data_IF_969074460070
#
_entry.id   IF_969074460070
#
_cell.length_a   1.000
_cell.length_b   1.000
_cell.length_c   1.000
_cell.angle_alpha   90.00
_cell.angle_beta   90.00
_cell.angle_gamma   90.00
#
_symmetry.space_group_name_H-M   'P 1'
#
loop_
_entity.id
_entity.type
_entity.pdbx_description
1 polymer ?
#
# COMPACT_ATOMS: atom_id res chain seq x y z
N UNK A 1 -16.50 -11.59 9.11
CA UNK A 1 -15.71 -10.25 8.18
C UNK A 1 -16.08 -10.07 6.98
N UNK A 2 -17.37 -10.76 6.03
CA UNK A 2 -17.70 -10.34 5.34
C UNK A 2 -18.33 -9.03 4.82
N UNK A 3 -19.75 -9.19 5.90
CA UNK A 3 -20.63 -8.31 6.64
C UNK A 3 -19.78 -6.82 6.71
N UNK A 4 -18.57 -6.74 7.50
CA UNK A 4 -17.79 -5.35 7.80
C UNK A 4 -17.14 -4.92 6.66
N UNK A 5 -16.90 -5.93 5.41
CA UNK A 5 -16.27 -5.67 4.07
C UNK A 5 -16.82 -4.96 3.22
N UNK A 6 -18.46 -5.37 2.95
CA UNK A 6 -19.38 -4.81 2.39
C UNK A 6 -19.79 -3.58 2.81
N UNK A 7 -19.59 -3.22 4.27
CA UNK A 7 -19.72 -2.10 4.76
C UNK A 7 -18.90 -0.98 4.28
N UNK A 8 -17.90 -1.56 4.54
CA UNK A 8 -16.31 -0.84 4.22
C UNK A 8 -16.57 -0.22 2.42
N UNK A 9 -17.60 -1.20 1.79
CA UNK A 9 -17.76 -1.37 0.51
C UNK A 9 -18.79 -0.44 0.04
N UNK A 10 -19.83 -0.36 0.23
CA UNK A 10 -21.18 -0.45 0.37
C UNK A 10 -21.72 0.96 0.66
N UNK A 11 -21.17 1.39 2.01
CA UNK A 11 -21.85 2.41 3.09
C UNK A 11 -20.45 2.76 3.70
N UNK A 12 -19.28 3.19 3.66
CA UNK A 12 -17.84 3.26 4.24
C UNK A 12 -18.17 4.10 5.18
N UNK A 13 -18.47 3.72 6.44
CA UNK A 13 -18.52 4.50 8.06
C UNK A 13 -17.83 2.94 8.96
N UNK A 14 -17.43 3.44 10.05
CA UNK A 14 -17.18 2.47 11.20
C UNK A 14 -17.94 2.80 12.26
N UNK A 15 -17.49 2.07 13.48
CA UNK A 15 -18.01 2.43 14.83
C UNK A 15 -17.39 3.65 15.32
N UNK A 16 -16.10 4.13 15.28
CA UNK A 16 -15.45 4.87 15.78
C UNK A 16 -15.19 6.07 14.47
N UNK A 17 -14.88 5.48 13.18
CA UNK A 17 -14.85 6.44 12.02
C UNK A 17 -16.17 6.49 11.46
N UNK A 18 -16.75 6.96 11.96
CA UNK A 18 -18.66 7.10 11.69
C UNK A 18 -18.65 8.27 10.80
N UNK A 19 -17.44 9.56 10.77
CA UNK A 19 -17.60 10.44 9.22
C UNK A 19 -17.28 10.25 8.42
N UNK A 20 -17.44 8.45 7.67
CA UNK A 20 -17.05 8.71 6.25
C UNK A 20 -17.91 8.83 5.39
N UNK A 21 -17.67 7.82 4.29
CA UNK A 21 -19.10 8.76 3.33
C UNK A 21 -18.44 8.36 1.74
N UNK A 22 -16.90 8.92 1.34
CA UNK A 22 -16.12 8.44 0.41
C UNK A 22 -15.56 7.01 0.36
N UNK A 23 -15.06 7.22 -0.63
CA UNK A 23 -14.06 5.63 -1.07
C UNK A 23 -12.73 6.50 -0.84
N UNK A 24 -11.87 5.71 0.06
CA UNK A 24 -10.20 6.19 -0.21
C UNK A 24 -10.01 5.43 -1.36
N UNK A 25 -9.41 6.10 -2.71
CA UNK A 25 -8.94 4.95 -3.61
C UNK A 25 -8.04 4.05 -3.40
N UNK A 26 -6.69 4.03 -2.59
CA UNK A 26 -6.25 2.66 -2.54
C UNK A 26 -7.40 1.95 -1.50
N UNK A 27 -8.12 2.44 -0.63
CA UNK A 27 -9.16 1.00 0.36
C UNK A 27 -10.26 0.53 -0.43
N UNK A 28 -10.73 1.04 -1.60
CA UNK A 28 -11.40 0.80 -2.56
C UNK A 28 -10.99 -0.60 -3.51
N UNK A 29 -10.08 -0.40 -3.94
CA UNK A 29 -8.76 -1.36 -4.69
C UNK A 29 -8.13 -2.11 -4.30
N UNK A 30 -8.18 -2.05 -2.68
CA UNK A 30 -7.60 -3.25 -1.70
C UNK A 30 -8.86 -4.34 -1.42
N UNK A 31 -9.48 -3.87 -0.23
CA UNK A 31 -10.92 -4.66 0.12
C UNK A 31 -11.57 -5.57 -0.27
N UNK A 32 -13.03 -4.21 -1.03
CA UNK A 32 -13.45 -4.41 -1.77
C UNK A 32 -13.26 -5.14 -3.11
N UNK A 33 -12.01 -4.76 -3.66
CA UNK A 33 -12.08 -6.03 -4.90
C UNK A 33 -11.31 -7.08 -4.55
N UNK A 34 -10.35 -7.31 -3.89
CA UNK A 34 -9.78 -8.51 -3.75
C UNK A 34 -10.54 -9.37 -2.64
N UNK A 35 -11.82 -8.82 -1.85
CA UNK A 35 -12.88 -9.75 -1.38
C UNK A 35 -13.60 -9.88 -3.00
N UNK A 36 -14.46 -8.66 -3.59
CA UNK A 36 -14.76 -9.33 -4.98
C UNK A 36 -14.57 -10.52 -5.92
N UNK A 37 -13.34 -10.36 -6.00
CA UNK A 37 -12.46 -11.37 -7.41
C UNK A 37 -12.26 -12.41 -6.20
N UNK A 38 -12.29 -12.47 -4.99
CA UNK A 38 -12.15 -13.93 -4.08
C UNK A 38 -13.36 -14.80 -4.52
N UNK A 39 -14.44 -13.75 -4.35
CA UNK A 39 -16.04 -14.58 -4.46
C UNK A 39 -16.38 -14.72 -6.01
N UNK A 40 -16.26 -14.45 -6.93
CA UNK A 40 -16.00 -14.47 -8.57
C UNK A 40 -16.98 -13.29 -8.68
N UNK A 41 -17.47 -12.30 -8.14
CA UNK A 41 -17.89 -11.26 -8.23
C UNK A 41 -17.71 -10.30 -9.24
N UNK A 42 -17.10 -10.73 -10.88
CA UNK A 42 -16.41 -9.58 -11.76
C UNK A 42 -16.82 -8.75 -12.10
N UNK A 43 -18.57 -8.87 -12.41
CA UNK A 43 -19.53 -7.23 -12.50
C UNK A 43 -19.36 -6.59 -11.78
N UNK A 44 -19.26 -6.98 -10.48
CA UNK A 44 -19.27 -5.39 -9.26
C UNK A 44 -17.94 -4.94 -9.32
N UNK A 45 -16.54 -5.81 -9.67
CA UNK A 45 -15.37 -5.21 -9.85
C UNK A 45 -15.20 -4.17 -10.98
N UNK A 46 -15.65 -4.76 -11.92
CA UNK A 46 -15.94 -3.84 -13.62
C UNK A 46 -17.00 -2.93 -13.24
N UNK A 47 -17.76 -2.36 -11.97
CA UNK A 47 -18.34 -1.61 -12.22
C UNK A 47 -17.36 -0.51 -11.26
N UNK A 48 -17.12 -0.79 -10.53
CA UNK A 48 -16.20 -0.26 -9.73
C UNK A 48 -14.79 0.19 -9.90
N UNK A 49 -14.14 0.02 -10.72
CA UNK A 49 -13.02 0.17 -11.55
C UNK A 49 -13.38 1.19 -12.57
N UNK A 50 -14.91 1.44 -13.35
CA UNK A 50 -15.25 2.65 -14.42
C UNK A 50 -15.52 3.22 -13.15
N UNK A 51 -15.86 3.73 -11.86
CA UNK A 51 -16.05 4.70 -10.96
C UNK A 51 -14.74 5.09 -10.47
N UNK A 52 -14.05 4.19 -9.97
CA UNK A 52 -12.49 4.62 -9.95
C UNK A 52 -12.06 5.72 -10.79
N UNK A 53 -12.06 5.06 -11.88
CA UNK A 53 -11.31 5.34 -13.32
C UNK A 53 -12.02 6.77 -13.72
N UNK A 54 -13.35 7.22 -13.51
CA UNK A 54 -13.88 8.25 -13.73
C UNK A 54 -13.53 9.55 -13.01
N UNK A 55 -12.71 9.07 -11.51
CA UNK A 55 -12.43 9.90 -10.49
C UNK A 55 -10.69 10.72 -10.92
N UNK A 56 -10.14 9.73 -12.34
CA UNK A 56 -8.58 9.96 -12.12
C UNK A 56 -8.68 11.79 -12.59
N UNK A 57 -7.65 12.53 -12.26
CA UNK A 57 -7.43 13.93 -12.62
C UNK A 57 -6.52 13.52 -13.99
N UNK A 58 -6.79 14.53 -14.63
CA UNK A 58 -6.10 15.16 -16.22
C UNK A 58 -4.91 14.70 -16.83
N UNK A 59 -4.36 14.83 -15.01
CA UNK A 59 -2.54 14.68 -15.14
C UNK A 59 -2.36 13.21 -14.93
N UNK A 60 -2.89 12.41 -14.78
CA UNK A 60 -2.96 10.61 -14.65
C UNK A 60 -2.67 10.26 -13.26
N UNK A 61 -2.93 11.07 -12.06
CA UNK A 61 -3.33 10.76 -10.54
C UNK A 61 -4.92 10.58 -10.30
N UNK A 62 -4.71 9.82 -9.02
CA UNK A 62 -6.17 10.09 -8.26
C UNK A 62 -6.32 10.84 -7.25
N UNK A 63 -6.94 11.20 -6.47
CA UNK A 63 -7.60 11.68 -5.50
C UNK A 63 -6.99 10.77 -4.29
N UNK A 64 -6.73 11.00 -3.20
CA UNK A 64 -6.61 10.54 -1.86
C UNK A 64 -8.00 9.26 -1.34
N UNK A 65 -9.11 10.51 -1.54
CA UNK A 65 -10.85 9.57 -1.28
C UNK A 65 -11.37 10.62 -2.43
N UNK A 66 -12.39 9.86 -2.78
CA UNK A 66 -13.79 10.67 -3.44
C UNK A 66 -14.87 10.32 -2.94
N UNK A 67 -15.81 11.42 -2.86
CA UNK A 67 -17.44 10.56 -3.22
C UNK A 67 -17.84 9.80 -4.33
N UNK A 68 -18.24 8.68 -4.40
CA UNK A 68 -18.86 8.00 -5.37
C UNK A 68 -20.59 7.98 -5.54
N UNK A 69 -21.04 9.03 -4.77
CA UNK A 69 -22.08 9.62 -5.84
C UNK A 69 -22.10 10.90 -6.44
N UNK A 70 -22.92 10.46 -7.66
CA UNK A 70 -22.66 11.75 -8.35
C UNK A 70 -23.29 13.65 -7.85
N UNK A 71 -23.97 13.15 -6.98
CA UNK A 71 -24.21 15.11 -6.42
C UNK A 71 -23.10 15.77 -5.40
N UNK A 72 -22.02 14.70 -5.21
CA UNK A 72 -21.08 15.30 -4.57
C UNK A 72 -19.90 14.78 -4.89
N UNK A 73 -19.68 14.61 -6.48
CA UNK A 73 -18.82 14.68 -6.92
C UNK A 73 -17.57 15.41 -6.78
N UNK A 74 -17.91 16.62 -6.45
CA UNK A 74 -17.12 17.62 -6.19
C UNK A 74 -16.49 17.68 -4.71
N UNK A 75 -16.67 16.68 -3.96
CA UNK A 75 -15.85 16.65 -2.61
C UNK A 75 -15.24 15.42 -2.81
N UNK A 76 -13.46 15.68 -2.86
CA UNK A 76 -12.49 15.07 -2.74
C UNK A 76 -11.51 16.22 -2.31
N UNK A 77 -10.14 15.78 -1.91
CA UNK A 77 -8.86 16.27 -1.68
C UNK A 77 -8.37 16.77 -3.14
N UNK A 78 -7.48 17.72 -2.89
CA UNK A 78 -7.08 18.39 -4.44
C UNK A 78 -5.49 17.43 -4.42
N UNK A 79 -5.18 16.92 -3.34
CA UNK A 79 -4.03 16.28 -3.50
C UNK A 79 -3.74 14.36 -2.63
N UNK A 80 -2.99 13.82 -2.99
CA UNK A 80 -2.75 12.23 -2.69
C UNK A 80 -1.39 11.68 -2.36
N UNK A 81 -1.53 10.91 -1.58
CA UNK A 81 -0.25 9.79 -1.33
C UNK A 81 1.09 9.40 -2.71
N UNK A 82 1.77 9.30 -2.43
CA UNK A 82 3.04 8.71 -3.81
C UNK A 82 2.44 7.29 -3.95
N UNK A 83 1.81 7.15 -3.29
CA UNK A 83 1.41 5.26 -3.55
C UNK A 83 0.21 5.25 -4.32
N UNK A 84 -0.91 5.93 -4.10
CA UNK A 84 -2.49 6.04 -4.79
C UNK A 84 -2.57 6.26 -6.44
N UNK A 85 -1.71 6.30 -6.95
CA UNK A 85 -1.50 5.99 -8.45
C UNK A 85 -1.36 4.70 -8.76
N UNK A 86 -0.60 4.03 -7.84
CA UNK A 86 -0.36 2.47 -8.56
C UNK A 86 -1.69 1.30 -8.06
N UNK A 87 -2.49 1.76 -7.44
CA UNK A 87 -3.69 0.70 -6.81
C UNK A 87 -5.22 0.53 -8.03
N UNK A 88 -5.43 1.73 -8.62
CA UNK A 88 -6.15 1.73 -9.69
C UNK A 88 -5.80 0.91 -10.89
N UNK A 89 -4.23 0.76 -11.06
CA UNK A 89 -3.71 0.13 -12.68
C UNK A 89 -3.57 -1.69 -11.93
N UNK A 90 -3.53 -1.86 -10.61
CA UNK A 90 -3.27 -2.96 -9.98
C UNK A 90 -4.23 -3.63 -9.76
N UNK A 91 -5.72 -3.28 -9.44
CA UNK A 91 -7.20 -3.61 -9.43
C UNK A 91 -7.52 -3.98 -10.91
N UNK A 92 -7.03 -3.31 -12.00
CA UNK A 92 -7.50 -3.31 -13.28
C UNK A 92 -6.91 -4.83 -13.78
N UNK A 93 -5.31 -4.55 -13.56
CA UNK A 93 -4.51 -6.24 -13.69
C UNK A 93 -5.15 -6.83 -13.08
N UNK A 94 -5.29 -7.30 -12.12
CA UNK A 94 -6.33 -8.28 -11.51
C UNK A 94 -7.31 -8.42 -12.18
N UNK A 95 -8.20 -7.56 -12.44
CA UNK A 95 -9.31 -8.21 -13.12
C UNK A 95 -9.22 -8.31 -14.19
N UNK A 96 -8.66 -7.79 -15.32
CA UNK A 96 -8.09 -8.49 -16.62
C UNK A 96 -7.61 -9.83 -16.45
N UNK A 97 -6.88 -10.00 -15.82
CA UNK A 97 -6.09 -11.21 -15.32
C UNK A 97 -7.02 -12.22 -14.89
N UNK A 98 -7.57 -12.44 -14.14
CA UNK A 98 -8.85 -13.07 -13.68
C UNK A 98 -10.23 -13.24 -14.80
N UNK A 99 -10.54 -12.21 -15.33
CA UNK A 99 -11.53 -12.26 -16.39
C UNK A 99 -11.53 -12.77 -17.84
N UNK A 100 -9.97 -12.14 -18.51
CA UNK A 100 -9.84 -11.85 -19.85
C UNK A 100 -10.78 -10.67 -20.34
N UNK A 101 -11.12 -10.15 -19.90
CA UNK A 101 -12.65 -8.68 -20.23
C UNK A 101 -11.14 -7.58 -20.48
N UNK A 102 -10.96 -7.79 -21.86
CA UNK A 102 -10.28 -6.60 -22.74
C UNK A 102 -11.42 -5.24 -23.23
N UNK A 103 -12.45 -5.99 -23.08
CA UNK A 103 -13.56 -4.46 -23.37
C UNK A 103 -13.61 -3.85 -22.71
N UNK A 104 -13.12 -3.28 -21.40
CA UNK A 104 -12.53 -2.85 -20.34
C UNK A 104 -11.90 -1.50 -20.83
N UNK A 105 -10.95 -2.22 -21.51
CA UNK A 105 -10.22 -1.07 -21.45
C UNK A 105 -9.92 -0.29 -22.37
N UNK A 106 -11.70 -0.49 -23.27
CA UNK A 106 -12.12 0.20 -24.66
C UNK A 106 -13.12 1.00 -24.13
N UNK A 107 -13.82 1.05 -22.80
CA UNK A 107 -14.74 1.69 -22.37
C UNK A 107 -14.46 3.35 -22.15
N UNK A 108 -14.91 4.31 -22.53
CA UNK A 108 -15.19 5.80 -22.67
C UNK A 108 -15.50 6.18 -21.50
N UNK A 109 -14.32 6.53 -20.41
CA UNK A 109 -14.94 7.91 -19.47
C UNK A 109 -14.31 8.51 -19.63
N UNK A 110 -14.94 9.29 -18.84
CA UNK A 110 -13.94 11.30 -18.60
C UNK A 110 -13.24 11.27 -17.54
N UNK A 111 -12.20 12.15 -17.36
CA UNK A 111 -11.66 12.04 -16.64
C UNK A 111 -12.29 12.97 -15.60
N UNK A 112 -11.61 13.35 -14.24
CA UNK A 112 -12.17 14.08 -13.54
C UNK A 112 -12.05 15.42 -13.50
N UNK A 113 -13.23 16.34 -13.81
CA UNK A 113 -12.80 17.72 -14.35
C UNK A 113 -14.23 18.49 -12.97
N UNK A 114 -13.60 19.64 -12.53
CA UNK A 114 -14.88 20.27 -11.87
C UNK A 114 -16.21 20.59 -12.45
N UNK A 115 -15.94 20.84 -13.75
CA UNK A 115 -16.60 21.47 -14.39
C UNK A 115 -17.20 20.17 -15.93
N UNK A 116 -17.65 19.11 -15.35
CA UNK A 116 -18.18 18.25 -15.85
C UNK A 116 -18.81 18.36 -17.69
N UNK A 117 -18.92 18.98 -18.00
CA UNK A 117 -18.73 19.62 -19.19
C UNK A 117 -17.46 20.05 -20.32
N UNK A 118 -16.56 20.53 -19.41
CA UNK A 118 -14.90 20.27 -19.75
C UNK A 118 -14.23 19.21 -19.72
N UNK A 119 -14.70 18.20 -19.51
CA UNK A 119 -13.94 16.78 -18.63
C UNK A 119 -13.67 16.03 -20.64
N UNK A 120 -12.57 15.97 -20.62
CA UNK A 120 -11.57 15.03 -21.26
C UNK A 120 -12.09 13.89 -21.57
N UNK A 121 -12.66 12.82 -22.31
CA UNK A 121 -13.00 11.37 -22.45
C UNK A 121 -12.29 10.69 -23.46
N UNK A 122 -11.98 9.57 -22.91
CA UNK A 122 -11.04 8.79 -23.27
C UNK A 122 -11.35 7.48 -22.65
N UNK A 123 -10.76 6.48 -23.95
CA UNK A 123 -10.65 5.13 -23.28
C UNK A 123 -10.20 4.67 -21.77
N UNK A 124 -10.25 3.73 -21.15
CA UNK A 124 -9.65 3.06 -20.07
C UNK A 124 -8.09 2.98 -20.34
N UNK A 125 -7.80 2.38 -21.43
CA UNK A 125 -6.36 1.86 -22.15
C UNK A 125 -5.72 3.29 -22.60
N UNK A 126 -6.14 4.56 -22.08
CA UNK A 126 -5.36 6.38 -22.40
C UNK A 126 -5.22 6.63 -21.35
N UNK A 127 -6.47 6.15 -20.23
CA UNK A 127 -6.21 6.55 -19.03
C UNK A 127 -5.11 5.69 -18.23
N UNK A 128 -5.12 4.45 -18.79
CA UNK A 128 -3.83 3.33 -17.82
C UNK A 128 -2.46 4.35 -18.76
N UNK A 129 -2.54 4.63 -19.35
CA UNK A 129 -1.21 5.08 -20.41
C UNK A 129 -0.59 6.71 -19.73
N UNK A 130 -1.60 7.54 -19.25
CA UNK A 130 -1.58 8.59 -18.64
C UNK A 130 -0.83 8.44 -17.12
N UNK A 131 -1.35 7.41 -16.83
CA UNK A 131 -1.17 6.91 -15.69
C UNK A 131 0.31 6.37 -15.25
N UNK A 132 0.98 5.43 -16.30
CA UNK A 132 2.24 4.96 -16.76
C UNK A 132 3.32 6.15 -16.66
N UNK A 133 3.08 6.94 -17.52
CA UNK A 133 3.65 8.15 -18.19
C UNK A 133 4.13 8.99 -17.07
N UNK A 134 2.93 9.05 -15.53
CA UNK A 134 3.23 10.11 -14.55
C UNK A 134 4.01 9.33 -13.10
N UNK A 135 3.69 8.16 -13.39
CA UNK A 135 4.35 6.71 -12.63
C UNK A 135 6.12 7.12 -12.89
N UNK A 136 6.34 7.05 -14.35
CA UNK A 136 7.77 6.75 -15.22
C UNK A 136 8.34 8.53 -14.61
N UNK A 137 8.01 9.64 -14.43
CA UNK A 137 8.13 10.72 -13.81
C UNK A 137 8.32 11.22 -12.54
N UNK A 138 7.77 10.69 -11.89
CA UNK A 138 7.68 10.16 -10.11
C UNK A 138 8.63 9.23 -9.81
N UNK A 139 10.18 9.63 -10.27
CA UNK A 139 11.03 8.90 -9.46
C UNK A 139 12.35 9.54 -9.24
N UNK A 140 12.82 9.17 -8.17
CA UNK A 140 14.22 9.63 -7.68
C UNK A 140 14.93 10.24 -8.91
N UNK A 141 15.51 11.17 -8.91
CA UNK A 141 16.20 11.97 -10.45
C UNK A 141 17.43 10.97 -10.46
N UNK A 142 17.89 10.26 -11.45
CA UNK A 142 19.12 9.04 -11.82
C UNK A 142 18.77 8.10 -11.80
N UNK A 143 17.59 7.71 -11.12
CA UNK A 143 17.05 6.27 -10.35
C UNK A 143 15.84 5.89 -11.30
N UNK A 144 15.48 4.52 -11.40
CA UNK A 144 13.95 3.77 -11.46
C UNK A 144 12.99 3.61 -10.15
N UNK A 145 13.52 4.61 -8.86
CA UNK A 145 13.02 4.12 -7.80
C UNK A 145 12.15 5.17 -7.82
N UNK A 146 10.47 4.69 -7.20
CA UNK A 146 9.56 5.74 -7.12
C UNK A 146 9.94 6.52 -6.26
N UNK A 147 9.68 7.58 -6.22
CA UNK A 147 9.82 9.30 -5.24
C UNK A 147 9.21 8.98 -4.17
N UNK A 148 8.82 9.21 -3.30
CA UNK A 148 7.66 9.54 -2.19
C UNK A 148 6.51 9.84 -1.82
N UNK A 149 6.97 11.04 -3.04
CA UNK A 149 5.34 12.28 -3.21
C UNK A 149 5.20 12.54 -1.64
N UNK A 150 3.94 12.70 -1.14
CA UNK A 150 3.23 13.09 0.00
C UNK A 150 3.48 11.86 1.07
N UNK A 151 3.48 10.79 1.07
CA UNK A 151 3.51 9.78 1.90
C UNK A 151 3.44 8.32 0.67
N UNK A 152 3.59 7.16 1.47
CA UNK A 152 3.33 5.80 1.54
C UNK A 152 1.91 5.16 1.80
N UNK A 153 1.59 4.50 2.18
CA UNK A 153 0.47 3.45 2.76
C UNK A 153 0.45 4.01 3.97
N UNK A 154 1.51 4.27 5.11
CA UNK A 154 1.49 4.68 6.62
C UNK A 154 1.44 6.00 6.71
N UNK A 155 0.18 5.98 6.87
CA UNK A 155 -0.28 7.58 6.41
C UNK A 155 -0.05 8.59 8.18
N UNK A 156 1.00 7.98 8.55
CA UNK A 156 1.55 8.37 10.06
C UNK A 156 3.04 9.02 9.19
N UNK A 157 3.25 8.50 8.29
CA UNK A 157 4.66 8.82 7.94
C UNK A 157 4.83 9.57 6.62
N UNK A 158 3.93 10.29 6.80
CA UNK A 158 3.71 12.08 5.52
C UNK A 158 5.27 12.76 5.98
N UNK A 159 5.87 13.45 5.09
CA UNK A 159 7.18 13.87 5.20
C UNK A 159 6.76 15.73 5.82
N UNK A 160 7.47 15.67 6.86
CA UNK A 160 7.30 16.81 7.46
C UNK A 160 8.33 17.70 6.92
N UNK A 161 9.05 17.67 6.07
CA UNK A 161 9.93 18.37 5.05
C UNK A 161 9.51 18.44 3.74
N UNK A 162 9.63 19.69 2.89
CA UNK A 162 8.62 19.30 1.63
C UNK A 162 10.02 18.99 0.74
N UNK A 163 11.33 18.95 0.70
CA UNK A 163 12.31 18.30 -0.36
C UNK A 163 12.35 16.71 -0.05
N UNK A 164 12.15 16.49 1.14
CA UNK A 164 11.64 14.63 1.09
C UNK A 164 10.69 14.17 0.40
N UNK A 165 9.78 15.24 -0.32
CA UNK A 165 8.78 14.91 -1.31
C UNK A 165 9.40 14.16 -2.70
N UNK A 166 10.34 14.56 -2.62
CA UNK A 166 11.13 14.25 -4.59
C UNK A 166 12.68 13.29 -4.26
N UNK A 167 13.01 13.92 -2.86
CA UNK A 167 14.33 12.64 -2.71
C UNK A 167 14.45 11.57 -1.54
N UNK A 168 13.05 11.55 -1.00
CA UNK A 168 12.73 10.47 -0.09
C UNK A 168 12.40 9.09 -1.40
N UNK A 169 12.61 7.86 -0.75
CA UNK A 169 12.13 6.76 -1.49
C UNK A 169 11.78 5.72 -0.63
N UNK A 170 10.28 5.16 -0.79
CA UNK A 170 9.90 3.94 0.11
C UNK A 170 9.90 2.74 -0.23
N UNK A 171 10.96 2.05 -0.02
CA UNK A 171 10.93 0.62 -0.41
C UNK A 171 9.91 0.00 -0.62
N UNK A 172 9.10 0.27 0.26
CA UNK A 172 7.64 -0.55 0.02
C UNK A 172 6.96 -0.34 -1.35
N UNK A 173 6.91 1.53 -1.41
CA UNK A 173 6.52 1.82 -2.72
C UNK A 173 6.84 1.59 -3.97
N UNK A 174 7.91 1.05 -3.78
CA UNK A 174 8.64 0.61 -4.49
C UNK A 174 8.47 -0.76 -5.18
N UNK A 175 8.43 -1.34 -4.01
CA UNK A 175 7.60 -2.78 -4.44
C UNK A 175 6.09 -2.73 -5.31
N UNK A 176 5.28 -1.92 -4.60
CA UNK A 176 4.29 -1.91 -5.00
C UNK A 176 4.44 -1.39 -6.62
N UNK A 177 5.24 -0.43 -7.02
CA UNK A 177 5.57 -0.09 -8.42
C UNK A 177 5.78 -1.38 -9.41
N UNK A 178 6.70 -2.46 -8.64
CA UNK A 178 7.32 -3.45 -9.59
C UNK A 178 5.98 -4.05 -9.49
N UNK A 179 5.06 -4.34 -8.86
CA UNK A 179 4.08 -5.45 -8.96
C UNK A 179 2.65 -5.12 -9.57
N UNK A 180 2.94 -3.65 -9.54
CA UNK A 180 1.90 -3.29 -10.51
C UNK A 180 2.52 -3.06 -11.57
N UNK A 181 3.71 -3.02 -12.22
CA UNK A 181 4.26 -2.95 -13.75
C UNK A 181 4.27 -4.60 -14.24
N UNK A 182 4.38 -5.86 -13.23
CA UNK A 182 4.50 -7.29 -13.52
C UNK A 182 2.77 -7.39 -13.78
N UNK A 183 1.98 -7.09 -12.78
CA UNK A 183 0.70 -7.32 -13.07
C UNK A 183 -0.13 -7.16 -14.07
N UNK A 184 0.19 -5.58 -14.62
CA UNK A 184 -0.41 -5.31 -16.09
C UNK A 184 0.42 -5.88 -17.17
N UNK A 185 1.90 -6.78 -16.81
CA UNK A 185 2.38 -6.85 -17.81
C UNK A 185 2.01 -8.59 -18.46
N UNK A 186 1.72 -9.21 -16.69
CA UNK A 186 0.78 -10.83 -17.03
C UNK A 186 -0.67 -10.08 -17.60
N UNK A 187 -1.46 -9.51 -17.00
CA UNK A 187 -2.83 -9.09 -17.97
C UNK A 187 -2.34 -8.92 -19.42
N UNK A 188 -1.95 -7.87 -19.97
CA UNK A 188 -1.71 -7.65 -21.20
C UNK A 188 -1.42 -9.08 -21.69
N UNK A 189 -0.31 -9.66 -21.45
CA UNK A 189 0.29 -10.95 -22.00
C UNK A 189 -0.88 -12.21 -22.21
N UNK A 190 -1.54 -11.99 -21.17
CA UNK A 190 -2.65 -13.31 -21.26
C UNK A 190 -4.05 -12.26 -22.12
N UNK A 191 -3.55 -11.09 -22.39
CA UNK A 191 -5.22 -10.51 -23.41
C UNK A 191 -4.73 -10.78 -24.68
N UNK A 192 -3.45 -10.87 -25.03
CA UNK A 192 -2.69 -11.14 -26.20
C UNK A 192 -1.29 -10.29 -26.66
N UNK A 193 -1.26 -8.94 -26.10
CA UNK A 193 -0.47 -8.07 -26.19
C UNK A 193 0.87 -8.23 -25.42
N UNK A 194 1.67 -8.96 -26.34
CA UNK A 194 3.16 -9.21 -25.77
C UNK A 194 4.09 -7.94 -25.74
N UNK A 195 4.04 -7.24 -26.94
CA UNK A 195 4.92 -5.88 -27.12
C UNK A 195 4.92 -5.16 -25.64
N UNK A 196 3.38 -4.60 -25.53
CA UNK A 196 2.93 -3.95 -24.15
C UNK A 196 3.56 -4.97 -23.23
N UNK A 197 3.11 -6.31 -22.70
CA UNK A 197 3.88 -7.19 -21.82
C UNK A 197 5.61 -6.91 -21.60
N UNK A 198 6.58 -7.41 -22.85
CA UNK A 198 7.79 -7.32 -22.64
C UNK A 198 8.47 -5.79 -22.28
N UNK A 199 7.54 -4.74 -22.86
CA UNK A 199 7.98 -3.61 -22.53
C UNK A 199 7.79 -3.38 -20.95
N UNK A 200 6.60 -3.65 -20.30
CA UNK A 200 6.26 -3.35 -19.08
C UNK A 200 7.30 -4.71 -17.71
N UNK A 201 7.78 -5.78 -18.26
CA UNK A 201 8.59 -6.87 -18.04
C UNK A 201 10.03 -6.37 -17.86
N UNK A 202 10.37 -5.94 -18.91
CA UNK A 202 11.94 -4.85 -18.67
C UNK A 202 11.77 -4.13 -17.91
N UNK A 203 10.73 -3.16 -17.86
CA UNK A 203 10.59 -2.01 -16.92
C UNK A 203 10.85 -2.69 -15.42
N UNK A 204 10.08 -3.62 -15.46
CA UNK A 204 9.96 -3.97 -13.49
C UNK A 204 11.51 -4.85 -13.30
N UNK A 205 12.14 -5.80 -14.55
CA UNK A 205 13.49 -6.11 -14.36
C UNK A 205 14.48 -5.20 -13.53
N UNK A 206 14.07 -4.03 -14.47
CA UNK A 206 14.98 -2.62 -14.34
C UNK A 206 14.79 -2.06 -12.73
N UNK A 207 13.59 -2.00 -12.47
CA UNK A 207 13.15 -1.92 -10.96
C UNK A 207 13.88 -2.48 -9.88
N UNK A 208 13.60 -3.69 -10.06
CA UNK A 208 13.83 -4.89 -9.21
C UNK A 208 15.82 -5.17 -9.31
N UNK A 209 16.17 -4.70 -9.88
CA UNK A 209 17.77 -4.82 -10.13
C UNK A 209 18.45 -3.29 -9.33
N UNK A 210 17.59 -1.94 -9.42
CA UNK A 210 17.73 -1.48 -8.90
C UNK A 210 17.56 -1.09 -7.23
N UNK A 211 16.36 -1.48 -7.21
CA UNK A 211 15.91 -2.42 -5.63
C UNK A 211 17.17 -3.42 -4.79
N UNK A 212 17.74 -3.89 -5.49
CA UNK A 212 18.71 -5.14 -5.16
C UNK A 212 19.75 -4.14 -4.48
N UNK A 213 20.11 -3.40 -5.69
CA UNK A 213 21.72 -2.66 -5.59
C UNK A 213 21.58 -1.27 -4.42
N UNK A 214 20.49 -0.96 -4.51
CA UNK A 214 20.49 0.55 -3.83
C UNK A 214 19.46 0.28 -2.36
N UNK A 215 18.22 -0.41 -2.09
CA UNK A 215 17.53 -0.57 -1.26
C UNK A 215 18.36 -1.94 -0.28
N UNK A 216 18.61 -2.52 -0.66
CA UNK A 216 19.20 -4.02 0.27
C UNK A 216 20.54 -3.35 0.37
N UNK A 217 20.80 -3.10 1.65
CA UNK A 217 21.92 -2.65 2.05
C UNK A 217 22.41 -3.17 3.33
N UNK A 218 24.06 -3.59 3.70
CA UNK A 218 24.09 -5.22 4.53
C UNK A 218 23.20 -6.09 4.59
N UNK A 219 22.78 -7.00 3.84
CA UNK A 219 21.73 -7.46 3.80
C UNK A 219 20.20 -6.99 4.32
N UNK A 220 20.00 -6.28 4.21
CA UNK A 220 18.95 -5.77 5.14
C UNK A 220 18.16 -4.82 3.94
N UNK A 221 16.90 -4.87 3.81
CA UNK A 221 16.07 -4.15 3.39
C UNK A 221 15.86 -3.13 4.28
N UNK A 222 16.45 -1.44 3.59
CA UNK A 222 15.96 -0.44 4.20
C UNK A 222 14.92 0.01 3.79
N UNK A 223 13.96 0.50 5.02
CA UNK A 223 12.71 1.03 4.66
C UNK A 223 12.33 2.20 4.15
N UNK A 224 13.03 3.22 4.38
CA UNK A 224 13.38 4.20 3.37
C UNK A 224 14.60 4.32 2.91
N UNK A 225 14.74 5.25 2.02
CA UNK A 225 16.30 6.15 1.39
C UNK A 225 15.89 7.75 1.30
N UNK A 226 17.15 8.51 1.59
CA UNK A 226 16.99 9.53 1.81
C UNK A 226 18.38 10.21 0.20
N UNK A 227 18.10 10.76 -0.40
CA UNK A 227 19.10 10.75 -1.15
C UNK A 227 19.33 12.82 -1.34
N UNK A 228 20.17 12.78 -0.66
CA UNK A 228 21.40 14.33 -0.60
C UNK A 228 21.75 14.89 -2.08
N UNK A 229 21.80 16.10 -1.86
CA UNK A 229 22.51 16.52 -2.87
C UNK A 229 23.96 16.38 -2.77
N UNK A 230 25.20 15.61 -3.67
CA UNK A 230 26.11 15.72 -3.90
C UNK A 230 26.21 13.85 -3.59
N UNK A 231 25.04 12.85 -3.70
CA UNK A 231 25.17 11.47 -4.13
C UNK A 231 25.34 10.83 -2.92
N UNK A 232 25.07 11.68 -1.38
CA UNK A 232 24.94 10.73 -0.10
C UNK A 232 23.62 10.31 -0.21
N UNK A 233 23.47 9.25 0.31
CA UNK A 233 22.65 8.69 0.33
C UNK A 233 21.99 8.19 2.33
N UNK A 234 21.45 8.72 2.96
CA UNK A 234 20.73 7.87 4.24
C UNK A 234 19.47 7.28 4.31
N UNK A 235 20.02 5.79 4.82
CA UNK A 235 19.03 4.81 5.03
C UNK A 235 18.20 4.87 6.41
N UNK A 236 16.80 5.38 6.11
CA UNK A 236 16.47 5.02 7.48
C UNK A 236 15.58 3.91 7.75
N UNK A 237 14.94 3.74 8.89
CA UNK A 237 14.56 2.41 9.20
C UNK A 237 15.03 1.27 9.07
N UNK A 238 16.64 1.45 9.19
CA UNK A 238 17.42 0.72 8.98
C UNK A 238 18.56 0.62 9.43
N UNK A 239 19.16 -0.43 10.36
CA UNK A 239 20.18 -0.83 11.42
C UNK A 239 21.69 0.78 11.09
N UNK A 240 21.57 1.10 10.34
CA UNK A 240 22.40 2.62 9.88
C UNK A 240 21.60 3.39 9.91
N UNK A 241 20.23 3.42 10.64
CA UNK A 241 19.76 5.19 10.89
C UNK A 241 20.20 5.74 12.33
N UNK A 242 20.65 6.44 12.37
CA UNK A 242 20.63 7.48 13.49
C UNK A 242 20.59 8.75 13.54
N UNK A 243 19.21 8.24 12.54
CA UNK A 243 18.36 9.95 12.68
C UNK A 243 17.15 9.50 13.71
N UNK A 244 16.08 8.53 12.92
CA UNK A 244 14.89 8.05 13.86
C UNK A 244 15.09 7.23 14.88
N UNK A 245 15.80 6.26 14.93
CA UNK A 245 16.46 5.27 15.61
C UNK A 245 15.55 4.00 15.41
N UNK A 246 15.17 3.61 14.26
CA UNK A 246 14.26 2.94 13.84
C UNK A 246 15.21 1.66 12.98
N UNK A 247 15.09 0.74 13.24
CA UNK A 247 16.02 -0.21 12.17
C UNK A 247 15.79 -1.21 11.47
N UNK A 248 14.49 -1.23 11.43
CA UNK A 248 13.23 -2.70 10.50
C UNK A 248 11.78 -1.81 10.05
N UNK A 249 11.88 -2.55 9.14
CA UNK A 249 10.33 -1.67 8.42
C UNK A 249 9.97 -2.95 7.87
N UNK A 250 8.14 -3.45 8.41
CA UNK A 250 7.87 -4.21 8.17
C UNK A 250 7.36 -4.38 6.92
N UNK A 251 6.71 -3.53 6.88
CA UNK A 251 5.92 -3.02 5.37
C UNK A 251 6.63 -3.37 3.89
N UNK A 252 7.85 -3.30 3.86
CA UNK A 252 8.98 -3.09 2.98
C UNK A 252 9.53 -4.83 2.97
N UNK A 253 9.39 -5.36 3.96
CA UNK A 253 10.07 -6.89 3.81
C UNK A 253 8.98 -7.46 3.13
N UNK A 254 8.00 -7.56 3.77
CA UNK A 254 6.66 -8.17 3.49
C UNK A 254 6.62 -8.69 2.05
N UNK A 255 6.18 -7.10 1.76
CA UNK A 255 5.63 -7.01 0.25
C UNK A 255 6.77 -7.15 -0.84
N UNK A 256 8.33 -7.19 -0.54
CA UNK A 256 9.36 -8.10 -0.85
C UNK A 256 9.00 -9.23 -1.41
N UNK A 257 8.79 -9.56 -0.28
CA UNK A 257 8.96 -11.64 -0.40
C UNK A 257 7.58 -11.52 -1.03
N UNK A 258 6.06 -10.79 -0.49
CA UNK A 258 4.94 -11.35 -1.33
C UNK A 258 5.00 -11.47 -3.16
N UNK A 259 6.11 -10.60 -3.47
CA UNK A 259 6.14 -10.04 -4.73
C UNK A 259 7.84 -10.89 -5.34
N UNK A 260 7.92 -12.30 -5.09
CA UNK A 260 9.57 -12.35 -4.90
C UNK A 260 10.13 -11.88 -5.75
N UNK A 261 10.35 -10.54 -5.21
CA UNK A 261 11.65 -9.75 -5.06
C UNK A 261 12.89 -10.02 -4.53
N UNK A 262 12.83 -11.07 -3.61
CA UNK A 262 14.06 -11.69 -3.10
C UNK A 262 14.39 -12.97 -3.27
N UNK A 263 15.65 -13.16 -3.14
CA UNK A 263 16.00 -14.47 -3.27
C UNK A 263 15.12 -15.73 -2.37
N UNK A 264 15.07 -17.18 -2.43
CA UNK A 264 15.04 -17.81 -1.22
C UNK A 264 15.81 -17.46 -0.06
N UNK A 265 16.89 -17.43 0.26
CA UNK A 265 18.08 -16.95 1.02
C UNK A 265 17.38 -15.38 2.32
N UNK A 266 17.88 -14.77 1.29
CA UNK A 266 17.47 -13.60 1.42
C UNK A 266 15.52 -13.24 2.06
N UNK A 267 14.90 -14.08 1.00
CA UNK A 267 13.50 -14.04 1.83
C UNK A 267 13.48 -14.74 3.63
N UNK A 268 14.30 -16.23 3.68
CA UNK A 268 14.63 -16.31 4.83
C UNK A 268 15.17 -15.86 5.81
N UNK A 269 16.04 -15.26 5.51
CA UNK A 269 16.84 -14.02 6.29
C UNK A 269 15.66 -12.74 6.72
N UNK A 270 14.99 -12.54 6.09
CA UNK A 270 14.13 -11.57 6.45
C UNK A 270 12.51 -11.40 7.55
N UNK A 271 12.45 -12.96 7.29
CA UNK A 271 11.66 -13.71 8.21
C UNK A 271 12.29 -14.12 9.43
N UNK A 272 13.62 -13.83 9.38
CA UNK A 272 14.07 -14.14 10.58
C UNK A 272 14.50 -12.68 11.27
N UNK A 273 14.78 -11.78 10.78
CA UNK A 273 14.36 -10.11 11.38
C UNK A 273 13.15 -10.21 11.77
N UNK A 274 11.69 -10.46 10.91
CA UNK A 274 10.82 -9.99 11.11
C UNK A 274 10.40 -10.89 12.57
N UNK A 275 10.53 -12.21 12.98
CA UNK A 275 10.25 -13.06 14.00
C UNK A 275 11.41 -12.30 15.19
N UNK A 276 12.43 -11.65 15.10
CA UNK A 276 13.65 -11.47 15.75
C UNK A 276 12.74 -10.09 16.14
N UNK A 277 12.76 -8.88 15.73
CA UNK A 277 12.49 -7.98 15.82
C UNK A 277 11.12 -7.14 15.28
N UNK A 278 10.50 -7.69 14.70
CA UNK A 278 9.26 -7.09 14.34
C UNK A 278 7.98 -7.63 15.12
N UNK A 279 8.26 -8.98 15.56
CA UNK A 279 7.19 -10.01 16.23
C UNK A 279 6.68 -9.63 17.66
N UNK A 280 4.79 -9.55 17.74
CA UNK A 280 4.67 -9.38 19.51
C UNK A 280 3.87 -10.38 19.43
N UNK A 281 3.43 -10.81 20.83
CA UNK A 281 2.34 -11.54 21.33
C UNK A 281 1.08 -11.93 20.54
N UNK A 282 0.93 -10.25 20.17
CA UNK A 282 -0.56 -10.25 19.29
C UNK A 282 -0.19 -9.92 17.81
N UNK A 283 0.70 -10.20 17.55
CA UNK A 283 1.45 -10.10 15.83
C UNK A 283 2.89 -9.72 15.01
N UNK A 284 2.77 -9.52 14.28
CA UNK A 284 3.68 -8.56 13.46
C UNK A 284 3.69 -6.88 13.64
N UNK A 285 4.47 -6.64 13.47
CA UNK A 285 4.43 -4.77 13.74
C UNK A 285 4.98 -4.22 12.93
N UNK A 286 5.20 -3.18 12.70
CA UNK A 286 5.74 -2.41 11.48
C UNK A 286 7.04 -1.83 11.30
N UNK A 287 7.40 -1.43 13.25
CA UNK A 287 8.70 -0.91 13.41
C UNK A 287 9.22 -1.97 14.81
N UNK A 288 10.52 -2.09 14.80
CA UNK A 288 11.36 -2.55 15.73
C UNK A 288 10.97 -2.15 17.38
N UNK A 289 10.38 -0.81 16.96
CA UNK A 289 9.88 0.05 18.17
C UNK A 289 9.27 1.55 17.89
N UNK A 290 8.08 1.93 18.46
CA UNK A 290 7.53 3.21 18.77
C UNK A 290 8.15 4.23 17.66
N UNK A 291 7.77 4.82 17.00
CA UNK A 291 8.77 6.30 16.61
C UNK A 291 8.93 7.17 18.36
N UNK A 292 10.28 8.07 18.65
CA UNK A 292 9.88 9.02 19.45
C UNK A 292 9.52 9.82 19.79
N UNK A 293 8.57 10.17 20.21
CA UNK A 293 8.00 11.13 20.80
C UNK A 293 8.56 12.45 21.59
N UNK A 294 8.36 13.63 20.73
CA UNK A 294 9.34 14.96 21.16
C UNK A 294 8.48 16.10 21.61
N UNK A 295 7.18 15.50 22.07
CA UNK A 295 6.45 16.48 22.78
C UNK A 295 5.58 17.04 21.86
N UNK A 296 5.26 16.40 20.45
CA UNK A 296 4.50 16.93 19.41
C UNK A 296 5.37 17.60 17.87
N UNK A 297 6.54 17.75 17.93
CA UNK A 297 7.39 18.37 17.34
C UNK A 297 7.80 17.37 16.06
N UNK A 298 7.59 18.21 14.87
CA UNK A 298 7.72 17.31 13.78
C UNK A 298 8.91 17.78 12.96
N UNK A 299 10.26 16.41 13.25
CA UNK A 299 11.23 16.60 12.63
C UNK A 299 10.99 15.70 10.88
N UNK A 300 11.17 14.68 10.83
CA UNK A 300 11.09 14.11 9.45
C UNK A 300 9.50 13.63 9.03
N UNK A 301 9.05 13.56 9.81
CA UNK A 301 7.81 12.65 9.54
C UNK A 301 6.67 13.32 10.47
N UNK A 302 5.34 13.78 10.08
CA UNK A 302 4.02 14.14 10.44
C UNK A 302 3.52 13.40 11.55
N UNK A 303 2.16 12.81 11.60
CA UNK A 303 2.06 11.98 12.92
C UNK A 303 2.23 11.22 13.43
N UNK A 304 3.45 10.39 13.07
CA UNK A 304 4.68 9.81 13.63
C UNK A 304 5.08 10.06 14.59
N UNK A 305 5.79 11.37 14.68
CA UNK A 305 6.01 12.21 16.10
C UNK A 305 5.10 12.91 16.25
N UNK A 306 4.50 13.47 16.31
CA UNK A 306 3.45 14.21 16.89
C UNK A 306 1.99 14.01 17.62
N UNK A 307 1.75 12.68 17.09
CA UNK A 307 0.70 11.80 18.05
C UNK A 307 0.99 11.58 19.20
N UNK A 308 -0.12 12.01 20.47
CA UNK A 308 0.19 11.82 21.92
C UNK A 308 -0.59 10.49 22.04
N UNK A 309 -1.54 9.93 21.37
CA UNK A 309 -2.21 9.03 21.58
C UNK A 309 -1.43 7.42 21.34
N UNK A 310 -1.40 6.58 21.54
CA UNK A 310 -0.61 5.34 21.45
C UNK A 310 -1.65 4.36 20.89
N UNK A 311 -1.86 4.71 19.52
CA UNK A 311 -2.79 3.35 19.23
C UNK A 311 -2.96 3.49 17.75
N UNK A 312 -3.95 3.12 16.75
CA UNK A 312 -3.50 3.28 15.26
C UNK A 312 -2.30 2.36 14.89
N UNK A 313 -2.01 3.17 14.02
CA UNK A 313 -0.83 3.54 13.33
C UNK A 313 0.79 3.48 14.71
N UNK A 314 0.78 4.26 15.46
CA UNK A 314 1.80 4.77 16.22
C UNK A 314 1.93 3.17 17.32
N UNK A 315 0.83 2.44 17.56
CA UNK A 315 0.98 1.38 18.24
C UNK A 315 1.36 0.36 17.43
N UNK A 316 1.84 0.58 15.90
CA UNK A 316 2.88 -0.46 15.75
C UNK A 316 2.33 -1.52 14.98
N UNK A 317 1.26 -2.38 15.80
CA UNK A 317 0.60 -3.50 15.16
C UNK A 317 -0.61 -3.10 14.62
N UNK A 318 -1.04 -2.64 13.09
CA UNK A 318 -1.94 -2.71 12.38
C UNK A 318 -2.36 -3.83 11.84
N UNK A 319 -3.68 -4.14 11.92
CA UNK A 319 -4.04 -5.69 11.86
C UNK A 319 -3.96 -5.53 9.87
N UNK A 320 -3.86 -4.77 9.22
CA UNK A 320 -4.11 -4.76 7.92
C UNK A 320 -2.36 -4.94 7.47
N UNK A 321 -1.76 -4.21 8.12
CA UNK A 321 -0.15 -4.77 7.31
C UNK A 321 0.42 -6.23 8.24
N UNK A 322 -0.64 -6.69 9.53
CA UNK A 322 -0.40 -8.25 9.41
C UNK A 322 -1.13 -8.93 8.82
N UNK A 323 -2.28 -8.90 8.31
CA UNK A 323 -2.77 -9.30 6.89
C UNK A 323 -2.20 -9.39 6.00
N UNK A 324 -1.07 -8.49 5.59
CA UNK A 324 -0.03 -8.78 4.52
C UNK A 324 0.54 -9.58 4.72
N UNK A 325 1.39 -9.51 6.35
CA UNK A 325 2.94 -10.60 6.47
C UNK A 325 1.97 -12.25 6.45
N UNK A 326 0.51 -12.33 6.61
CA UNK A 326 0.09 -13.69 6.34
C UNK A 326 -0.12 -14.13 5.04
N UNK A 327 -0.15 -13.08 4.18
CA UNK A 327 0.41 -13.55 2.51
C UNK A 327 1.24 -13.62 2.17
N UNK A 328 2.67 -12.64 3.12
CA UNK A 328 3.88 -13.08 2.78
C UNK A 328 4.29 -14.34 3.20
N UNK A 329 3.89 -14.86 4.61
CA UNK A 329 4.05 -17.01 4.83
C UNK A 329 3.39 -17.48 4.01
N UNK A 330 2.42 -17.25 3.61
CA UNK A 330 1.45 -17.95 2.53
C UNK A 330 2.63 -18.49 1.12
N UNK A 331 2.51 -17.01 0.97
CA UNK A 331 3.53 -17.10 -0.29
C UNK A 331 4.92 -17.53 -0.14
N UNK A 332 5.57 -17.66 1.00
CA UNK A 332 6.97 -18.46 1.07
C UNK A 332 6.63 -19.65 1.34
N UNK A 333 5.54 -20.11 1.77
CA UNK A 333 5.14 -21.63 2.36
C UNK A 333 5.57 -22.10 3.72
N UNK A 334 5.56 -21.52 4.25
CA UNK A 334 5.51 -21.05 6.27
C UNK A 334 4.03 -21.61 6.45
N UNK A 335 3.28 -22.83 6.08
CA UNK A 335 1.97 -23.18 6.74
C UNK A 335 1.86 -23.09 8.19
N UNK A 336 2.53 -23.33 9.03
CA UNK A 336 2.59 -23.29 10.73
C UNK A 336 2.47 -22.21 10.96
N UNK A 337 3.27 -21.24 10.57
CA UNK A 337 3.85 -19.59 10.98
C UNK A 337 2.66 -18.76 10.37
N UNK A 338 1.77 -19.50 8.95
CA UNK A 338 0.77 -18.47 8.31
C UNK A 338 -0.73 -18.63 9.31
N UNK A 339 -1.14 -20.45 10.12
CA UNK A 339 -2.18 -20.07 10.71
C UNK A 339 -2.11 -19.71 12.27
N UNK A 340 -0.83 -19.70 12.40
CA UNK A 340 -0.50 -19.03 14.10
C UNK A 340 -1.29 -17.41 13.49
N UNK A 341 -0.46 -16.99 12.54
CA UNK A 341 -0.82 -15.70 12.27
C UNK A 341 -2.16 -15.03 12.23
N UNK A 342 -2.79 -16.00 11.23
CA UNK A 342 -4.23 -15.39 11.26
C UNK A 342 -5.05 -16.36 12.41
N UNK A 343 -4.32 -16.96 13.06
CA UNK A 343 -5.24 -16.67 14.50
C UNK A 343 -4.85 -15.71 15.38
N UNK A 344 -4.40 -15.02 15.57
CA UNK A 344 -3.71 -13.60 16.27
C UNK A 344 -4.49 -13.11 15.82
N UNK A 345 -5.13 -13.03 14.34
CA UNK A 345 -6.16 -11.77 13.79
C UNK A 345 -7.89 -12.52 14.44
N UNK A 346 -8.18 -13.27 14.88
CA UNK A 346 -8.83 -13.63 15.38
C UNK A 346 -10.32 -13.20 16.22
N UNK A 347 -10.69 -12.74 16.64
CA UNK A 347 -11.69 -12.10 17.72
C UNK A 347 -12.31 -12.56 18.84
N UNK A 348 -12.53 -13.82 17.93
CA UNK A 348 -13.19 -15.01 18.21
C UNK A 348 -12.10 -15.95 19.90
N UNK A 349 -12.53 -15.85 20.86
CA UNK A 349 -11.88 -16.46 21.73
C UNK A 349 -10.05 -15.96 21.59
N UNK A 350 -9.82 -14.85 21.31
CA UNK A 350 -8.60 -13.98 21.10
C UNK A 350 -7.37 -14.89 22.06
N UNK A 351 -7.86 -14.53 23.41
CA UNK A 351 -7.15 -14.65 24.62
C UNK A 351 -6.48 -16.31 24.74
N UNK A 352 -7.27 -16.86 24.17
CA UNK A 352 -6.84 -18.70 23.85
C UNK A 352 -5.52 -18.81 23.27
N UNK A 353 -5.43 -18.04 22.30
CA UNK A 353 -4.00 -17.71 21.46
C UNK A 353 -3.04 -16.79 22.18
N UNK A 354 -3.50 -15.55 22.21
CA UNK A 354 -2.82 -14.07 22.87
C UNK A 354 -3.16 -13.92 24.22
N UNK A 355 -2.52 -14.40 24.86
CA UNK A 355 -2.68 -14.54 26.36
C UNK A 355 -2.49 -13.30 27.46
N UNK A 356 -2.26 -12.39 26.51
CA UNK A 356 -1.95 -10.98 27.10
C UNK A 356 -3.11 -9.97 26.50
N UNK A 357 -3.54 -10.50 25.44
CA UNK A 357 -5.14 -9.57 25.34
C UNK A 357 -6.36 -9.16 26.06
N UNK A 358 -6.61 -8.35 26.08
CA UNK A 358 -7.98 -7.76 26.74
C UNK A 358 -9.03 -8.34 25.98
N UNK A 359 -10.08 -8.91 26.14
CA UNK A 359 -11.51 -8.93 25.71
C UNK A 359 -11.94 -7.87 24.89
N UNK A 360 -12.38 -8.10 23.60
CA UNK A 360 -12.85 -7.09 22.97
C UNK A 360 -14.12 -8.14 22.17
N UNK A 361 -14.92 -6.97 21.08
CA UNK A 361 -16.08 -7.39 20.09
C UNK A 361 -15.89 -8.58 19.52
N UNK A 362 -16.25 -9.86 19.47
CA UNK A 362 -15.54 -10.97 18.48
C UNK A 362 -16.57 -11.22 17.14
N UNK A 363 -17.02 -10.36 17.04
CA UNK A 363 -17.75 -10.77 15.47
C UNK A 363 -17.43 -9.69 14.65
N UNK A 364 -16.63 -8.48 15.09
CA UNK A 364 -16.15 -7.24 14.25
C UNK A 364 -14.46 -7.13 13.72
N UNK A 365 -14.30 -6.64 13.15
CA UNK A 365 -12.87 -6.39 12.42
C UNK A 365 -12.20 -5.14 13.45
N UNK A 366 -11.01 -5.24 14.51
CA UNK A 366 -10.02 -4.72 14.86
C UNK A 366 -9.21 -4.20 13.85
N UNK A 367 -9.15 -2.53 13.85
CA UNK A 367 -7.76 -2.14 12.92
C UNK A 367 -6.72 -2.14 13.45
N UNK A 368 -6.77 -2.38 14.74
CA UNK A 368 -4.90 -2.22 15.67
C UNK A 368 -5.22 -3.04 16.89
N UNK A 369 -3.80 -3.64 17.40
CA UNK A 369 -3.54 -4.22 18.71
C UNK A 369 -3.06 -2.91 19.50
N UNK A 370 -2.91 -2.29 19.93
CA UNK A 370 -2.45 -1.39 21.29
C UNK A 370 -1.93 -2.00 22.57
N UNK A 371 -0.20 -1.59 22.94
CA UNK A 371 -0.26 -2.23 24.14
C UNK A 371 -1.11 -0.97 25.07
N UNK A 372 -1.72 -1.50 26.31
CA UNK A 372 -2.08 -0.59 27.49
C UNK A 372 -1.05 0.53 27.87
N UNK A 373 -0.51 1.32 27.34
CA UNK A 373 -0.01 1.93 28.17
C UNK A 373 -0.54 3.24 28.88
N UNK A 374 0.14 3.27 30.25
CA UNK A 374 -0.01 4.51 30.98
C UNK A 374 0.20 5.59 30.55
N UNK A 375 -0.94 6.98 30.34
CA UNK A 375 0.14 8.35 29.95
C UNK A 375 0.83 9.26 30.67
#
# INVERSE_FOLDING_TARGET
FIHNALIHFLSPRGLEQYSGGGWGTRDVCQGPVELLLALGKFEPVRDLLCRVFRQQNADGDWPQWFMFFERERGIRPADSHGDIVYWPLLALAQYLSATGDASLLEEELPFFEPDAGKAEVASIDAHVERALDLIRRRVIEGTKLAAYGHGDWNDSLQPAKPDMRERLCSSWTVTLNYQTILALAGAFRKLGDKSRAETLETRAAAILEEFQQILVVDKVLAGLAYFHDGGKTDYLLHPRDTTTGLSYSLLAMIHAIINDMFSPEQAAEHLELIRKHLSGPDGARLFDRPMAYHGGLQTNFQRAESASFFGREIGIMYTHAHLRYCEALARYGDADAFFHALGQLNPIAIRDLVKTATPRQANCYYSSSDAAFKD
#
